data_IF_175391863562
#
_entry.id   IF_175391863562
#
_cell.length_a   1.000
_cell.length_b   1.000
_cell.length_c   1.000
_cell.angle_alpha   90.00
_cell.angle_beta   90.00
_cell.angle_gamma   90.00
#
_symmetry.space_group_name_H-M   'P 1'
#
loop_
_entity.id
_entity.type
_entity.pdbx_description
1 polymer ?
#
# COMPACT_ATOMS: atom_id res chain seq x y z
N UNK A 1 -15.81 5.20 -40.03
CA UNK A 1 -15.25 5.65 -38.80
C UNK A 1 -15.39 4.71 -37.77
N UNK A 2 -15.21 4.18 -36.76
CA UNK A 2 -15.39 3.03 -35.59
C UNK A 2 -16.31 4.79 -34.43
N UNK A 3 -17.21 4.59 -33.97
CA UNK A 3 -17.86 5.50 -33.12
C UNK A 3 -17.06 5.09 -31.82
N UNK A 4 -15.58 6.02 -31.35
CA UNK A 4 -15.14 5.44 -29.84
C UNK A 4 -16.27 5.72 -29.01
N UNK A 5 -16.15 5.05 -27.78
CA UNK A 5 -16.88 5.01 -26.92
C UNK A 5 -16.49 6.09 -25.97
N UNK A 6 -16.63 7.36 -25.81
CA UNK A 6 -16.49 8.73 -25.02
C UNK A 6 -17.63 9.03 -24.13
N UNK A 7 -17.13 9.48 -22.76
CA UNK A 7 -17.90 10.09 -21.89
C UNK A 7 -17.23 9.87 -20.52
N UNK A 8 -17.78 10.84 -19.70
CA UNK A 8 -17.78 10.72 -18.25
C UNK A 8 -18.59 10.46 -17.06
N UNK A 9 -18.02 9.36 -16.28
CA UNK A 9 -18.88 8.38 -15.16
C UNK A 9 -18.63 9.48 -14.02
N UNK A 10 -19.51 9.81 -13.34
CA UNK A 10 -19.04 10.12 -11.58
C UNK A 10 -20.18 9.73 -10.83
N UNK A 11 -19.73 8.91 -9.82
CA UNK A 11 -20.86 8.31 -8.61
C UNK A 11 -20.09 8.64 -7.03
N UNK A 12 -21.24 8.78 -6.33
CA UNK A 12 -21.10 9.31 -5.31
C UNK A 12 -22.30 8.21 -4.06
N UNK A 13 -21.64 7.45 -3.68
CA UNK A 13 -22.73 6.56 -2.93
C UNK A 13 -21.73 6.77 -1.77
N UNK A 14 -23.09 6.48 -0.46
CA UNK A 14 -22.86 6.97 0.75
C UNK A 14 -23.43 5.59 1.91
N UNK A 15 -23.15 5.16 2.57
CA UNK A 15 -23.52 4.52 4.03
C UNK A 15 -23.79 2.97 3.26
N UNK A 16 -22.30 2.47 2.73
CA UNK A 16 -22.47 1.10 1.73
C UNK A 16 -21.33 0.34 2.35
N UNK A 17 -20.90 -0.81 1.53
CA UNK A 17 -20.01 -1.96 1.93
C UNK A 17 -19.32 -2.22 0.58
N UNK A 18 -18.03 -1.82 0.33
CA UNK A 18 -17.49 -3.09 -0.89
C UNK A 18 -16.73 -4.32 -0.34
N UNK A 19 -17.27 -5.55 -0.89
CA UNK A 19 -17.91 -6.60 -0.50
C UNK A 19 -17.26 -7.94 -1.80
N UNK A 20 -16.62 -8.50 -1.60
CA UNK A 20 -15.91 -9.62 -2.80
C UNK A 20 -15.08 -9.42 -4.05
N UNK A 21 -14.22 -7.50 -3.71
CA UNK A 21 -14.07 -7.26 -4.88
C UNK A 21 -12.33 -7.29 -4.44
N UNK A 22 -12.00 -8.40 -6.21
CA UNK A 22 -10.62 -8.83 -5.94
C UNK A 22 -9.04 -8.14 -5.39
N UNK A 23 -9.61 -6.77 -5.69
CA UNK A 23 -8.30 -5.96 -5.55
C UNK A 23 -8.28 -5.57 -3.73
N UNK A 24 -9.39 -5.82 -2.96
CA UNK A 24 -9.48 -6.27 -1.39
C UNK A 24 -9.20 -7.20 -0.98
N UNK A 25 -9.42 -8.33 -1.47
CA UNK A 25 -8.79 -9.70 -1.47
C UNK A 25 -7.00 -9.59 -1.48
N UNK A 26 -6.63 -8.94 -2.43
CA UNK A 26 -5.18 -9.42 -2.48
C UNK A 26 -4.68 -8.20 -1.66
N UNK A 27 -5.55 -7.37 -1.51
CA UNK A 27 -4.86 -6.06 0.07
C UNK A 27 -4.65 -6.55 0.94
N UNK A 28 -5.96 -7.41 1.36
CA UNK A 28 -5.93 -8.01 2.67
C UNK A 28 -5.02 -9.21 2.92
N UNK A 29 -4.44 -9.81 1.27
CA UNK A 29 -3.79 -11.07 1.57
C UNK A 29 -2.38 -10.48 1.48
N UNK A 30 -2.01 -9.37 1.10
CA UNK A 30 -0.78 -8.59 0.92
C UNK A 30 -0.31 -7.89 2.00
N UNK A 31 -1.39 -7.23 2.93
CA UNK A 31 -0.74 -6.62 4.10
C UNK A 31 -1.30 -7.83 5.23
N UNK A 32 -1.76 -8.71 5.52
CA UNK A 32 -2.17 -9.75 6.31
C UNK A 32 -3.04 -8.95 7.22
N UNK A 33 -4.06 -7.85 6.97
CA UNK A 33 -5.34 -7.34 7.84
C UNK A 33 -6.36 -8.28 7.45
N UNK A 34 -7.17 -9.03 7.66
CA UNK A 34 -8.20 -9.54 7.25
C UNK A 34 -9.47 -8.64 6.76
N UNK A 35 -9.48 -8.05 7.95
CA UNK A 35 -10.39 -7.03 7.83
C UNK A 35 -10.92 -6.14 6.22
N UNK A 36 -9.63 -5.85 5.58
CA UNK A 36 -9.65 -5.41 4.47
C UNK A 36 -10.58 -6.37 3.55
N UNK A 37 -10.19 -7.47 3.11
CA UNK A 37 -11.31 -8.11 2.62
C UNK A 37 -12.93 -7.85 2.51
N UNK A 38 -13.52 -6.49 3.69
CA UNK A 38 -14.23 -6.25 3.02
C UNK A 38 -14.65 -4.70 3.99
N UNK A 39 -15.37 -3.54 2.75
CA UNK A 39 -14.54 -1.82 3.08
C UNK A 39 -16.20 -1.60 3.28
N UNK A 40 -16.79 -1.77 4.85
CA UNK A 40 -17.84 -0.54 5.18
C UNK A 40 -17.11 0.83 4.78
N UNK A 41 -18.29 2.01 4.11
CA UNK A 41 -17.74 3.61 3.88
C UNK A 41 -19.17 4.03 4.10
N UNK A 42 -18.93 5.10 4.99
CA UNK A 42 -19.80 5.99 4.91
C UNK A 42 -19.97 6.93 3.94
N UNK A 43 -18.53 7.22 2.57
CA UNK A 43 -18.82 7.78 1.73
C UNK A 43 -17.61 7.28 0.63
N UNK A 44 -18.13 7.18 -0.59
CA UNK A 44 -17.55 6.90 -1.81
C UNK A 44 -17.64 7.51 -3.11
N UNK A 45 -16.44 8.39 -3.42
CA UNK A 45 -16.34 9.15 -4.53
C UNK A 45 -15.65 8.81 -5.72
N UNK A 46 -16.50 8.63 -6.99
CA UNK A 46 -15.79 7.78 -8.13
C UNK A 46 -15.81 9.03 -9.30
N UNK A 47 -14.75 9.66 -10.00
CA UNK A 47 -14.72 9.57 -11.42
C UNK A 47 -13.95 9.20 -12.68
N UNK A 48 -14.94 8.71 -13.70
CA UNK A 48 -14.39 7.67 -14.68
C UNK A 48 -14.24 8.68 -16.21
N UNK A 49 -13.39 8.37 -16.80
CA UNK A 49 -13.62 9.50 -18.41
C UNK A 49 -12.98 7.90 -19.43
N UNK A 50 -14.26 7.76 -20.10
CA UNK A 50 -13.59 6.37 -20.97
C UNK A 50 -13.49 7.27 -22.26
N UNK A 51 -12.26 6.85 -22.61
CA UNK A 51 -11.36 7.15 -24.47
C UNK A 51 -10.00 7.13 -25.04
N UNK A 52 -10.09 7.13 -25.78
CA UNK A 52 -9.05 6.77 -26.50
C UNK A 52 -8.24 5.51 -26.09
N UNK A 53 -8.95 4.63 -26.26
CA UNK A 53 -8.72 2.69 -26.02
C UNK A 53 -8.60 2.72 -24.51
N UNK A 54 -8.74 3.77 -23.64
CA UNK A 54 -8.76 3.72 -21.96
C UNK A 54 -9.97 3.86 -21.26
N UNK A 55 -9.98 3.33 -20.38
CA UNK A 55 -10.60 4.02 -19.11
C UNK A 55 -9.85 4.58 -18.00
N UNK A 56 -9.98 6.02 -17.84
CA UNK A 56 -9.18 6.69 -16.89
C UNK A 56 -9.73 6.62 -16.02
N UNK A 57 -9.44 5.87 -14.23
CA UNK A 57 -9.68 7.00 -13.24
C UNK A 57 -9.60 8.13 -12.44
N UNK A 58 -9.53 9.10 -13.10
CA UNK A 58 -9.45 9.99 -12.80
C UNK A 58 -9.16 10.30 -11.10
N UNK A 59 -10.07 9.60 -10.44
CA UNK A 59 -10.34 9.71 -9.18
C UNK A 59 -11.21 8.16 -8.39
N UNK A 60 -10.82 7.55 -7.51
CA UNK A 60 -11.67 6.70 -6.71
C UNK A 60 -11.14 6.86 -5.00
N UNK A 61 -12.35 7.15 -4.41
CA UNK A 61 -12.33 7.66 -2.97
C UNK A 61 -12.77 7.23 -1.84
N UNK A 62 -12.76 6.53 -0.75
CA UNK A 62 -13.28 6.03 -0.02
C UNK A 62 -13.02 6.49 1.33
N UNK A 63 -14.40 6.92 2.22
CA UNK A 63 -14.51 7.02 3.11
C UNK A 63 -14.78 6.47 4.44
N UNK A 64 -14.31 5.72 4.92
CA UNK A 64 -14.83 3.82 5.87
C UNK A 64 -14.75 4.83 7.91
N UNK A 65 -15.35 3.87 8.44
CA UNK A 65 -14.77 4.08 9.89
C UNK A 65 -13.31 3.61 10.12
N UNK A 66 -13.20 2.62 9.81
CA UNK A 66 -11.68 2.05 9.67
C UNK A 66 -11.01 2.34 9.00
N UNK A 67 -11.11 2.71 7.71
CA UNK A 67 -10.17 2.62 6.78
C UNK A 67 -10.08 4.24 5.56
N UNK A 68 -9.36 4.93 4.88
CA UNK A 68 -9.60 5.45 3.50
C UNK A 68 -8.97 4.75 2.69
N UNK A 69 -9.75 5.02 1.42
CA UNK A 69 -8.51 4.63 0.16
C UNK A 69 -8.40 5.55 -0.64
N UNK A 70 -8.03 6.21 -1.39
CA UNK A 70 -7.91 6.69 -2.51
C UNK A 70 -6.74 6.19 -3.74
N UNK A 71 -7.99 5.96 -5.11
CA UNK A 71 -7.05 5.63 -6.06
C UNK A 71 -7.12 6.21 -7.32
N UNK A 72 -6.03 6.64 -8.37
CA UNK A 72 -6.48 7.24 -9.66
C UNK A 72 -5.58 6.36 -10.65
N UNK A 73 -5.55 6.60 -11.90
CA UNK A 73 -4.90 5.41 -12.51
C UNK A 73 -5.72 5.35 -13.98
N UNK A 74 -5.22 4.35 -14.96
CA UNK A 74 -6.23 3.67 -16.12
C UNK A 74 -6.49 2.26 -15.71
N UNK A 75 -7.42 1.75 -16.57
CA UNK A 75 -8.05 0.50 -16.89
C UNK A 75 -8.12 0.53 -18.45
N UNK A 76 -7.39 0.04 -19.26
CA UNK A 76 -7.26 -0.71 -20.69
C UNK A 76 -8.88 -1.24 -20.59
N UNK A 77 -9.17 -1.28 -22.38
CA UNK A 77 -10.17 -2.20 -22.25
C UNK A 77 -10.16 -4.15 -22.41
N UNK A 78 -8.83 -4.03 -22.35
CA UNK A 78 -8.50 -5.64 -22.04
C UNK A 78 -8.55 -5.78 -20.42
N UNK A 79 -9.29 -5.12 -19.69
CA UNK A 79 -9.19 -4.72 -18.53
C UNK A 79 -7.73 -5.02 -17.89
N UNK A 80 -7.17 -4.82 -18.13
CA UNK A 80 -5.61 -4.56 -17.09
C UNK A 80 -5.65 -2.92 -16.67
N UNK A 81 -5.47 -3.41 -15.77
CA UNK A 81 -5.95 -1.99 -14.70
C UNK A 81 -4.24 -1.49 -13.99
N UNK A 82 -3.74 0.19 -13.73
CA UNK A 82 -2.71 0.33 -13.09
C UNK A 82 -3.61 1.59 -12.44
N UNK A 83 -3.31 1.39 -11.21
CA UNK A 83 -3.58 2.74 -10.27
C UNK A 83 -2.76 2.91 -9.27
N UNK A 84 -1.93 4.00 -8.43
CA UNK A 84 -1.62 3.89 -7.44
C UNK A 84 -3.01 4.40 -6.37
N UNK A 85 -2.39 3.54 -5.31
CA UNK A 85 -3.49 2.98 -3.85
C UNK A 85 -2.48 3.61 -3.20
N UNK A 86 -3.38 4.72 -2.44
CA UNK A 86 -3.12 5.35 -1.13
C UNK A 86 -4.10 5.11 -0.08
N UNK A 87 -3.31 4.20 0.69
CA UNK A 87 -5.01 3.59 1.82
C UNK A 87 -4.05 4.48 3.32
N UNK A 88 -5.33 4.38 3.90
CA UNK A 88 -5.21 5.23 5.40
C UNK A 88 -6.04 4.11 6.75
N UNK A 89 -5.25 3.79 7.45
CA UNK A 89 -5.95 3.02 8.62
C UNK A 89 -6.34 3.93 10.03
N UNK A 90 -7.65 3.68 10.09
CA UNK A 90 -8.45 4.10 11.38
C UNK A 90 -8.86 3.37 12.39
N UNK A 91 -9.17 3.67 13.63
CA UNK A 91 -10.36 3.07 14.34
C UNK A 91 -9.36 1.53 15.20
N UNK A 92 -9.76 0.64 14.92
CA UNK A 92 -9.07 -0.50 15.69
C UNK A 92 -8.10 -0.91 14.58
N UNK A 93 -8.20 -0.98 12.96
CA UNK A 93 -7.07 -1.35 12.18
C UNK A 93 -5.60 -0.40 12.34
N UNK A 94 -5.96 1.07 13.20
CA UNK A 94 -4.94 1.33 13.98
C UNK A 94 -4.20 1.16 14.71
N UNK A 95 -5.52 0.52 15.79
CA UNK A 95 -5.00 -0.10 17.25
C UNK A 95 -3.76 -1.27 16.69
N UNK A 96 -4.65 -2.22 15.50
CA UNK A 96 -3.46 -3.14 15.56
C UNK A 96 -2.11 -3.12 14.64
N UNK A 97 -2.17 -1.79 13.53
CA UNK A 97 -0.94 -1.31 13.22
C UNK A 97 0.40 -0.79 14.69
N UNK A 98 -0.36 -0.19 15.39
CA UNK A 98 0.64 0.10 16.97
C UNK A 98 0.71 -1.24 17.35
N UNK A 99 0.12 -1.95 17.56
CA UNK A 99 0.14 -2.96 18.20
C UNK A 99 1.41 -4.05 17.75
N UNK A 100 1.18 -4.58 16.44
CA UNK A 100 2.48 -5.00 15.53
C UNK A 100 3.48 -3.90 15.71
N UNK A 101 3.92 -3.19 16.37
CA UNK A 101 4.76 -2.56 16.11
C UNK A 101 5.17 -1.51 14.74
N UNK A 102 4.35 -1.52 14.08
CA UNK A 102 4.18 -0.99 12.68
C UNK A 102 4.04 0.56 12.12
N UNK A 103 3.27 1.07 13.43
CA UNK A 103 2.66 2.32 13.56
C UNK A 103 3.44 3.44 13.56
N UNK A 104 4.82 2.51 14.05
CA UNK A 104 5.89 4.21 13.75
C UNK A 104 6.62 4.67 12.63
N UNK A 105 5.98 3.45 11.44
CA UNK A 105 6.51 3.99 10.53
C UNK A 105 5.43 4.71 9.51
N UNK A 106 4.14 5.02 9.95
CA UNK A 106 3.00 5.48 9.53
C UNK A 106 3.06 6.64 10.32
N UNK A 107 2.44 7.70 9.27
CA UNK A 107 2.31 9.01 9.31
C UNK A 107 0.67 9.74 9.83
N UNK A 108 0.11 10.08 10.93
CA UNK A 108 -0.80 10.36 11.02
C UNK A 108 -1.72 12.15 9.47
N UNK A 109 -2.51 11.14 9.07
CA UNK A 109 -3.37 12.19 8.29
C UNK A 109 -3.94 13.26 9.32
N UNK A 110 -4.54 14.50 9.01
CA UNK A 110 -5.18 15.72 9.47
C UNK A 110 -6.05 14.82 10.28
N UNK A 111 -7.27 14.03 9.90
CA UNK A 111 -8.21 13.29 10.78
C UNK A 111 -7.80 11.74 11.55
N UNK A 112 -6.77 11.78 11.54
CA UNK A 112 -6.14 10.93 13.13
C UNK A 112 -6.11 9.41 11.92
N UNK A 113 -6.05 9.03 10.75
CA UNK A 113 -5.63 7.95 10.32
C UNK A 113 -4.45 7.66 9.61
N UNK A 114 -3.75 6.41 10.15
CA UNK A 114 -2.38 6.02 9.65
C UNK A 114 -2.04 5.95 8.06
N UNK A 115 -1.45 6.81 7.91
CA UNK A 115 -1.38 6.55 6.49
C UNK A 115 0.15 5.61 5.99
N UNK A 116 -0.69 4.77 5.15
CA UNK A 116 0.24 3.50 4.87
C UNK A 116 1.66 4.86 4.24
N UNK A 117 3.01 3.69 4.72
CA UNK A 117 3.99 4.25 4.89
C UNK A 117 5.03 4.16 3.01
N UNK A 118 4.30 3.21 2.77
CA UNK A 118 4.91 3.05 1.27
C UNK A 118 3.50 3.32 0.13
N UNK A 119 4.28 4.13 -1.30
CA UNK A 119 3.51 4.21 -2.10
C UNK A 119 2.80 2.94 -2.48
N UNK A 120 1.93 2.17 -2.53
CA UNK A 120 0.94 0.90 -3.58
C UNK A 120 0.53 1.04 -4.53
N UNK A 121 0.74 0.63 -5.29
CA UNK A 121 0.16 0.41 -7.15
C UNK A 121 0.02 -1.37 -7.17
N UNK A 122 -1.54 -0.67 -7.98
CA UNK A 122 -2.37 -1.90 -8.09
C UNK A 122 -2.46 -1.88 -9.64
N UNK A 123 -2.00 -3.67 -10.14
CA UNK A 123 -1.47 -3.85 -11.57
C UNK A 123 -2.47 -4.96 -11.68
N UNK A 124 -2.13 -5.40 -13.06
CA UNK A 124 -3.04 -6.54 -13.49
C UNK A 124 -4.09 -6.74 -14.20
N UNK A 125 -4.71 -7.64 -14.66
CA UNK A 125 -6.58 -7.43 -14.91
C UNK A 125 -7.38 -7.35 -13.16
N UNK A 126 -8.22 -6.62 -13.83
CA UNK A 126 -9.28 -6.58 -12.70
C UNK A 126 -9.78 -7.75 -12.28
N UNK A 127 -9.75 -9.04 -13.21
CA UNK A 127 -10.25 -10.63 -12.18
C UNK A 127 -9.30 -10.82 -11.17
N UNK A 128 -8.08 -10.19 -11.32
CA UNK A 128 -7.02 -11.17 -10.95
C UNK A 128 -5.63 -9.90 -10.74
N UNK A 129 -5.95 -9.22 -9.68
CA UNK A 129 -5.15 -8.05 -9.34
C UNK A 129 -3.88 -8.21 -8.77
N UNK A 130 -2.79 -7.34 -8.77
CA UNK A 130 -1.94 -7.57 -8.06
C UNK A 130 -1.38 -6.46 -7.51
N UNK A 131 -1.29 -6.52 -5.91
CA UNK A 131 -0.76 -5.35 -5.48
C UNK A 131 0.98 -5.65 -5.61
N UNK A 132 1.90 -4.06 -5.76
CA UNK A 132 3.22 -3.91 -5.66
C UNK A 132 3.20 -2.73 -4.91
N UNK A 133 4.13 -2.50 -3.96
CA UNK A 133 5.00 -1.57 -3.32
C UNK A 133 6.02 -0.53 -4.28
N UNK A 134 4.99 0.51 -4.93
CA UNK A 134 5.63 1.75 -5.95
C UNK A 134 6.74 2.51 -5.61
N UNK A 135 7.71 1.99 -4.89
CA UNK A 135 8.98 2.71 -4.13
C UNK A 135 9.75 3.05 -5.31
N UNK A 136 10.21 4.20 -5.63
CA UNK A 136 11.49 4.55 -6.14
C UNK A 136 12.55 3.71 -5.98
N UNK A 137 13.83 3.33 -6.34
CA UNK A 137 14.68 2.73 -6.25
C UNK A 137 15.77 3.85 -4.99
N UNK A 138 15.58 5.03 -5.22
CA UNK A 138 15.73 5.84 -3.70
C UNK A 138 15.32 6.05 -2.84
N UNK A 139 14.42 5.86 -2.80
CA UNK A 139 13.13 5.74 -1.62
C UNK A 139 13.54 4.64 -1.06
N UNK A 140 13.46 3.72 -1.70
CA UNK A 140 13.99 2.45 -0.92
C UNK A 140 15.21 2.30 -0.09
N UNK A 141 16.01 2.88 -0.53
CA UNK A 141 17.49 3.06 0.44
C UNK A 141 17.13 3.79 1.68
N UNK A 142 16.33 4.91 1.07
CA UNK A 142 16.03 6.11 2.89
C UNK A 142 15.48 5.44 3.49
N UNK A 143 13.88 4.97 2.81
CA UNK A 143 13.26 4.29 3.66
C UNK A 143 13.60 3.00 4.77
N UNK A 144 14.42 2.21 3.81
CA UNK A 144 15.01 1.26 4.28
C UNK A 144 16.01 1.56 5.32
N UNK A 145 16.49 2.35 5.10
CA UNK A 145 18.00 3.29 6.31
C UNK A 145 17.36 3.99 7.41
N UNK A 146 16.13 4.23 7.04
CA UNK A 146 15.34 5.08 8.30
C UNK A 146 14.78 3.92 9.32
N UNK A 147 14.56 2.91 8.59
CA UNK A 147 13.90 1.60 8.97
C UNK A 147 14.52 1.28 10.40
N UNK A 148 16.04 1.00 9.40
CA UNK A 148 17.30 0.27 9.79
C UNK A 148 17.62 1.10 10.70
N UNK A 149 17.92 2.35 10.82
CA UNK A 149 18.53 3.58 12.00
C UNK A 149 17.18 3.42 13.16
N UNK A 150 15.83 3.19 12.78
CA UNK A 150 15.34 2.56 14.08
C UNK A 150 15.05 1.69 14.91
N UNK A 151 15.19 0.46 14.10
CA UNK A 151 15.32 -0.66 15.12
C UNK A 151 17.23 -0.92 15.35
N UNK A 152 18.26 -0.16 15.08
CA UNK A 152 19.75 0.05 15.85
C UNK A 152 19.68 0.91 17.16
N UNK A 153 18.26 2.28 16.94
CA UNK A 153 18.19 2.73 18.26
C UNK A 153 17.45 1.88 19.26
N UNK A 154 16.92 0.86 18.89
CA UNK A 154 15.97 -0.04 20.16
C UNK A 154 17.38 -0.83 20.53
N UNK A 155 18.12 -1.34 19.67
CA UNK A 155 19.10 -2.42 20.63
C UNK A 155 19.98 -1.66 21.19
N UNK A 156 19.76 -0.59 20.98
CA UNK A 156 21.08 0.75 21.79
C UNK A 156 19.93 1.08 23.26
N UNK A 157 19.10 0.71 23.20
CA UNK A 157 17.98 1.06 24.66
C UNK A 157 18.18 -0.29 25.92
N UNK A 158 18.65 -1.14 25.27
CA UNK A 158 18.20 -2.49 26.24
C UNK A 158 19.60 -2.70 26.37
N UNK A 159 20.71 -1.99 27.06
CA UNK A 159 21.89 -2.64 27.25
C UNK A 159 22.46 -1.97 28.87
N UNK A 160 21.64 -2.52 29.67
CA UNK A 160 22.61 -2.60 31.22
C UNK A 160 23.22 -3.66 31.42
N UNK A 161 24.27 -3.66 31.28
CA UNK A 161 25.34 -5.07 31.74
C UNK A 161 25.08 -6.57 31.36
N UNK A 162 25.21 -7.19 30.00
CA UNK A 162 26.66 -7.76 30.19
C UNK A 162 27.56 -8.04 29.34
N UNK A 163 28.86 -8.81 29.26
CA UNK A 163 29.66 -8.92 27.96
C UNK A 163 29.67 -10.08 27.25
N UNK A 164 30.11 -10.15 25.83
CA UNK A 164 30.66 -10.71 25.10
C UNK A 164 29.84 -10.80 23.89
N UNK A 165 31.04 -10.59 22.77
CA UNK A 165 30.62 -10.78 21.08
C UNK A 165 30.45 -9.79 20.05
N UNK A 166 31.18 -9.16 19.52
CA UNK A 166 30.55 -7.87 18.34
C UNK A 166 30.04 -9.35 16.96
N UNK A 167 29.31 -8.65 16.94
CA UNK A 167 28.84 -9.61 15.30
C UNK A 167 30.07 -9.32 14.39
N UNK A 168 30.53 -10.23 13.43
CA UNK A 168 31.83 -9.58 12.80
C UNK A 168 31.11 -9.24 11.49
N UNK A 169 31.03 -7.58 11.16
CA UNK A 169 30.22 -7.67 9.98
C UNK A 169 30.99 -7.82 8.31
N UNK A 170 32.88 -8.12 8.75
CA UNK A 170 33.15 -8.97 7.32
C UNK A 170 32.22 -9.68 6.53
N UNK A 171 31.90 -10.76 7.73
CA UNK A 171 31.19 -12.19 7.13
C UNK A 171 30.29 -11.50 6.43
N UNK A 172 28.98 -10.96 6.82
CA UNK A 172 27.91 -9.95 5.86
C UNK A 172 28.26 -9.59 4.09
N UNK A 173 29.64 -8.83 4.75
CA UNK A 173 30.16 -8.08 3.16
C UNK A 173 30.58 -9.42 2.06
N UNK A 174 30.92 -10.39 2.57
CA UNK A 174 31.68 -12.01 2.14
C UNK A 174 30.41 -12.78 1.50
N UNK A 175 29.35 -12.93 2.40
CA UNK A 175 28.07 -13.59 1.47
C UNK A 175 27.35 -12.83 0.59
N UNK A 176 27.19 -11.19 0.53
CA UNK A 176 26.67 -10.19 -0.15
C UNK A 176 28.07 -10.88 -1.55
N UNK A 177 28.90 -10.57 -1.82
CA UNK A 177 29.91 -10.44 -2.76
C UNK A 177 29.76 -11.90 -3.07
N UNK A 178 29.50 -13.30 -2.93
CA UNK A 178 29.37 -14.21 -3.08
C UNK A 178 28.46 -14.81 -4.10
N UNK A 179 27.43 -13.72 -3.67
CA UNK A 179 25.96 -14.05 -4.50
C UNK A 179 26.18 -13.14 -6.29
N UNK A 180 27.14 -12.68 -6.33
CA UNK A 180 27.49 -12.00 -7.69
C UNK A 180 28.40 -12.93 -8.77
N UNK A 181 28.39 -14.53 -8.24
CA UNK A 181 29.32 -14.88 -9.34
C UNK A 181 29.03 -16.34 -9.48
N UNK A 182 27.71 -16.83 -9.19
CA UNK A 182 27.00 -17.97 -9.40
C UNK A 182 25.67 -18.01 -10.34
N UNK A 183 25.56 -17.89 -11.91
CA UNK A 183 24.55 -18.24 -12.52
C UNK A 183 23.24 -17.72 -12.33
#
# INVERSE_FOLDING_TARGET
MREALRGSLTASITNGELKNVPVLDELANSTKIPDLHTMPFNQFDSEFIAGDENIRIKRCYLIGPEQKAEASGSCEYDTSLKAPLNLALGGKLKEFAQREKLAKAFKADADGYLVFPLPMLITGKLAKPKIKLDVPKEELVQTANDILQQLDKKSSKDKTSDKTEKPNLQNVLDVLKKKKTKQ
#
